data_IF_397550233985
#
_entry.id   IF_397550233985
#
_cell.length_a   1.000
_cell.length_b   1.000
_cell.length_c   1.000
_cell.angle_alpha   90.00
_cell.angle_beta   90.00
_cell.angle_gamma   90.00
#
_symmetry.space_group_name_H-M   'P 1'
#
loop_
_entity.id
_entity.type
_entity.pdbx_description
1 polymer ?
#
# COMPACT_ATOMS: atom_id res chain seq x y z
N UNK A 1 5.68 -36.82 -14.92
CA UNK A 1 5.15 -37.21 -13.57
C UNK A 1 4.27 -35.81 -13.55
N UNK A 2 2.61 -35.88 -14.06
CA UNK A 2 2.05 -34.88 -13.91
C UNK A 2 1.74 -34.95 -11.89
N UNK A 3 1.63 -33.97 -11.70
CA UNK A 3 1.17 -33.61 -10.47
C UNK A 3 -0.17 -33.24 -10.10
N UNK A 4 -0.83 -34.31 -10.30
CA UNK A 4 -2.27 -33.83 -10.22
C UNK A 4 -2.64 -33.06 -9.23
N UNK A 5 -3.61 -31.84 -9.31
CA UNK A 5 -4.25 -31.53 -7.69
C UNK A 5 -5.19 -32.67 -6.99
N UNK A 6 -4.68 -32.61 -5.78
CA UNK A 6 -5.10 -33.69 -5.04
C UNK A 6 -6.52 -32.46 -4.31
N UNK A 7 -7.42 -32.68 -4.90
CA UNK A 7 -8.94 -32.19 -4.39
C UNK A 7 -9.06 -32.97 -2.99
N UNK A 8 -8.34 -31.92 -2.21
CA UNK A 8 -8.71 -32.51 -0.41
C UNK A 8 -10.56 -31.90 -0.11
N UNK A 9 -11.26 -32.48 -0.77
CA UNK A 9 -12.44 -32.83 0.10
C UNK A 9 -12.28 -32.50 1.53
N UNK A 10 -12.62 -31.62 1.99
CA UNK A 10 -13.15 -31.00 3.23
C UNK A 10 -14.40 -31.49 3.63
N UNK A 11 -14.29 -32.80 3.70
CA UNK A 11 -15.58 -34.20 4.16
C UNK A 11 -16.30 -33.54 5.41
N UNK A 12 -17.67 -32.85 5.18
CA UNK A 12 -18.26 -32.32 6.12
C UNK A 12 -18.42 -33.21 6.57
N UNK A 13 -18.43 -32.92 8.19
CA UNK A 13 -18.90 -34.28 9.19
C UNK A 13 -19.44 -33.46 10.62
N UNK A 14 -20.65 -33.89 11.18
CA UNK A 14 -20.55 -33.42 12.42
C UNK A 14 -20.50 -34.64 13.47
N UNK A 15 -19.81 -33.87 14.61
CA UNK A 15 -20.02 -34.98 15.75
C UNK A 15 -21.08 -35.19 16.47
N UNK A 16 -20.80 -36.60 17.28
CA UNK A 16 -21.48 -36.84 18.02
C UNK A 16 -21.92 -36.12 19.26
N UNK A 17 -21.34 -35.37 19.64
CA UNK A 17 -21.72 -34.11 20.75
C UNK A 17 -22.40 -33.03 20.20
N UNK A 18 -22.12 -32.59 18.64
CA UNK A 18 -22.80 -31.35 18.14
C UNK A 18 -24.24 -32.01 17.85
N UNK A 19 -24.26 -33.79 18.10
CA UNK A 19 -26.04 -33.89 17.46
C UNK A 19 -26.37 -34.09 18.84
N UNK A 20 -25.66 -34.85 19.84
CA UNK A 20 -26.43 -34.70 21.47
C UNK A 20 -27.12 -33.49 21.57
N UNK A 21 -26.03 -31.79 21.11
CA UNK A 21 -26.63 -30.63 22.39
C UNK A 21 -27.86 -30.25 20.84
N UNK A 22 -27.94 -30.70 19.27
CA UNK A 22 -29.00 -30.34 18.60
C UNK A 22 -30.38 -31.40 19.04
N UNK A 23 -30.28 -32.43 19.24
CA UNK A 23 -31.29 -33.04 19.72
C UNK A 23 -31.50 -33.48 21.40
N UNK A 24 -30.97 -32.29 22.45
CA UNK A 24 -31.14 -32.37 23.55
C UNK A 24 -31.27 -33.99 24.56
N UNK A 25 -29.83 -35.06 24.10
CA UNK A 25 -29.83 -35.93 24.57
C UNK A 25 -28.47 -36.25 24.85
N UNK A 26 -28.53 -36.60 26.20
CA UNK A 26 -27.14 -37.02 26.60
C UNK A 26 -26.10 -37.97 25.56
N UNK A 27 -25.25 -37.19 25.47
CA UNK A 27 -23.37 -37.64 24.62
C UNK A 27 -24.00 -39.78 24.80
N UNK A 28 -23.77 -40.18 25.91
CA UNK A 28 -23.93 -41.23 25.99
C UNK A 28 -25.31 -41.88 25.19
N UNK A 29 -26.70 -41.55 25.54
CA UNK A 29 -27.48 -41.82 24.71
C UNK A 29 -27.22 -41.77 23.14
N UNK A 30 -26.52 -40.94 22.43
CA UNK A 30 -26.30 -41.06 21.03
C UNK A 30 -25.05 -41.91 20.40
N UNK A 31 -24.17 -42.04 21.62
CA UNK A 31 -23.28 -43.21 21.36
C UNK A 31 -23.70 -44.19 20.76
N UNK A 32 -24.51 -44.57 22.17
CA UNK A 32 -25.27 -46.21 21.58
C UNK A 32 -25.93 -46.58 20.71
N UNK A 33 -26.90 -45.17 20.18
CA UNK A 33 -27.36 -45.19 19.34
C UNK A 33 -26.72 -45.12 18.12
N UNK A 34 -25.62 -44.56 17.56
CA UNK A 34 -24.92 -44.95 16.77
C UNK A 34 -23.90 -46.11 16.30
N UNK A 35 -23.68 -46.94 17.88
CA UNK A 35 -23.38 -48.32 17.87
C UNK A 35 -24.30 -49.32 17.03
N UNK A 36 -25.24 -49.33 17.91
CA UNK A 36 -26.90 -49.98 17.08
C UNK A 36 -26.79 -49.68 15.74
N UNK A 37 -26.32 -48.58 15.21
CA UNK A 37 -26.69 -48.11 14.11
C UNK A 37 -25.59 -48.69 12.89
N UNK A 38 -24.24 -48.67 13.96
CA UNK A 38 -22.52 -49.51 13.14
C UNK A 38 -22.83 -51.21 13.04
N UNK A 39 -24.09 -51.68 13.57
CA UNK A 39 -24.37 -53.35 13.53
C UNK A 39 -25.54 -53.13 12.60
N UNK A 40 -26.39 -52.35 12.54
CA UNK A 40 -27.05 -52.56 10.86
C UNK A 40 -26.61 -52.14 9.93
N UNK A 41 -25.23 -51.29 9.79
CA UNK A 41 -24.27 -51.36 8.94
C UNK A 41 -23.20 -52.67 8.78
N UNK A 42 -22.80 -53.11 9.41
CA UNK A 42 -22.18 -54.51 9.45
C UNK A 42 -23.06 -55.59 9.20
N UNK A 43 -23.96 -55.69 8.74
CA UNK A 43 -25.07 -56.63 8.96
C UNK A 43 -25.23 -56.46 7.41
N UNK A 44 -25.05 -55.17 7.31
CA UNK A 44 -25.93 -54.69 5.53
C UNK A 44 -24.31 -54.36 4.53
N UNK A 45 -23.31 -54.70 5.11
CA UNK A 45 -21.65 -54.80 4.39
C UNK A 45 -21.75 -53.33 4.22
N UNK A 46 -22.41 -52.13 5.01
CA UNK A 46 -21.69 -50.98 4.86
C UNK A 46 -20.48 -50.65 5.73
N UNK A 47 -19.76 -49.27 5.52
CA UNK A 47 -19.09 -49.45 5.91
C UNK A 47 -19.87 -48.43 7.39
N UNK A 48 -18.81 -48.47 8.67
CA UNK A 48 -18.80 -48.10 9.80
C UNK A 48 -18.61 -46.76 10.26
N UNK A 49 -19.27 -45.63 11.08
CA UNK A 49 -19.19 -44.45 11.12
C UNK A 49 -17.97 -44.86 12.08
N UNK A 50 -17.27 -43.65 11.49
CA UNK A 50 -15.43 -43.50 11.83
C UNK A 50 -15.43 -43.11 13.41
N UNK A 51 -14.74 -43.67 14.47
CA UNK A 51 -14.63 -43.31 15.71
C UNK A 51 -13.50 -42.52 16.00
N UNK A 52 -13.89 -41.15 16.91
CA UNK A 52 -13.10 -40.16 16.89
C UNK A 52 -12.93 -39.85 18.27
N UNK A 53 -11.65 -39.13 18.77
CA UNK A 53 -11.40 -39.20 19.99
C UNK A 53 -11.68 -37.91 20.56
N UNK A 54 -12.29 -36.97 21.94
CA UNK A 54 -12.11 -35.55 22.43
C UNK A 54 -11.27 -35.42 23.36
N UNK A 55 -11.02 -34.59 23.81
CA UNK A 55 -10.75 -34.38 24.90
C UNK A 55 -11.21 -32.95 25.57
N UNK A 56 -11.74 -33.01 26.72
CA UNK A 56 -12.17 -31.48 27.59
C UNK A 56 -10.96 -30.78 28.52
N UNK A 57 -10.66 -29.97 28.25
CA UNK A 57 -10.36 -28.39 29.02
C UNK A 57 -9.80 -29.18 30.35
N UNK A 58 -11.46 -29.50 31.03
CA UNK A 58 -10.93 -29.65 32.51
C UNK A 58 -11.07 -30.82 32.76
N UNK A 59 -10.46 -31.98 32.46
CA UNK A 59 -9.85 -33.67 32.18
C UNK A 59 -8.73 -33.81 32.43
N UNK A 60 -8.09 -32.57 31.95
CA UNK A 60 -6.20 -33.35 31.27
C UNK A 60 -6.69 -33.82 30.12
N UNK A 61 -5.47 -34.25 30.06
CA UNK A 61 -5.56 -35.16 28.73
C UNK A 61 -6.24 -37.04 28.76
N UNK A 62 -7.06 -37.07 29.51
CA UNK A 62 -8.19 -38.20 29.29
C UNK A 62 -8.98 -37.61 27.93
N UNK A 63 -8.93 -38.85 27.35
CA UNK A 63 -9.80 -38.89 25.97
C UNK A 63 -10.83 -39.47 26.15
N UNK A 64 -12.03 -39.12 25.44
CA UNK A 64 -13.46 -39.28 25.36
C UNK A 64 -13.55 -40.00 24.31
N UNK A 65 -14.32 -40.91 23.74
CA UNK A 65 -15.01 -41.32 22.49
C UNK A 65 -16.07 -40.36 21.49
N UNK A 66 -15.93 -40.17 20.55
CA UNK A 66 -16.89 -39.33 20.22
C UNK A 66 -16.91 -40.29 18.29
N UNK A 67 -17.88 -40.19 17.65
CA UNK A 67 -17.70 -40.33 16.69
C UNK A 67 -18.19 -38.80 15.45
N UNK A 68 -17.23 -39.11 13.88
CA UNK A 68 -17.88 -38.31 13.37
C UNK A 68 -18.09 -38.80 11.87
N UNK A 69 -19.36 -37.73 12.10
CA UNK A 69 -20.88 -39.18 11.11
C UNK A 69 -20.78 -38.11 9.62
N UNK A 70 -21.06 -38.80 8.54
CA UNK A 70 -21.24 -38.12 7.40
C UNK A 70 -22.70 -37.19 7.20
N UNK A 71 -23.17 -36.76 5.95
CA UNK A 71 -24.72 -36.22 6.04
C UNK A 71 -25.39 -37.16 5.90
N UNK A 72 -25.27 -38.11 5.56
CA UNK A 72 -25.96 -39.76 4.93
C UNK A 72 -26.16 -40.57 6.05
N UNK A 73 -24.94 -40.93 7.14
CA UNK A 73 -25.06 -41.37 8.21
C UNK A 73 -25.48 -40.53 9.69
N UNK A 74 -25.75 -39.75 9.35
CA UNK A 74 -26.56 -38.39 10.57
C UNK A 74 -27.83 -38.41 10.10
N UNK A 75 -28.46 -38.77 8.69
CA UNK A 75 -29.87 -38.79 8.06
C UNK A 75 -30.46 -40.39 8.72
N UNK A 76 -29.72 -41.11 8.69
CA UNK A 76 -30.16 -42.44 8.78
C UNK A 76 -29.76 -42.62 10.57
N UNK A 77 -29.36 -42.20 11.55
CA UNK A 77 -29.54 -41.89 12.67
C UNK A 77 -30.52 -41.07 13.18
N UNK A 78 -30.88 -40.04 12.56
CA UNK A 78 -32.19 -39.08 13.02
C UNK A 78 -33.57 -39.56 12.68
N UNK A 79 -33.49 -41.13 11.27
CA UNK A 79 -35.03 -41.76 11.20
C UNK A 79 -35.85 -41.95 11.95
N UNK A 80 -34.86 -42.76 13.07
CA UNK A 80 -35.40 -43.21 14.30
C UNK A 80 -35.68 -42.15 15.51
N UNK A 81 -35.61 -40.49 15.22
CA UNK A 81 -36.28 -39.79 16.22
C UNK A 81 -37.23 -39.12 15.89
N UNK A 82 -37.40 -38.17 16.68
CA UNK A 82 -38.68 -37.29 16.67
C UNK A 82 -38.30 -36.61 16.22
N UNK A 83 -39.39 -35.66 15.56
CA UNK A 83 -39.70 -34.83 14.11
C UNK A 83 -38.65 -33.29 14.50
N UNK A 84 -39.04 -33.02 15.44
CA UNK A 84 -38.44 -32.01 15.62
C UNK A 84 -37.17 -31.77 15.58
N UNK A 85 -36.54 -32.76 16.73
CA UNK A 85 -34.81 -32.91 16.37
C UNK A 85 -34.55 -33.33 15.18
N UNK A 86 -35.26 -34.28 14.12
CA UNK A 86 -35.02 -33.84 12.60
C UNK A 86 -34.88 -32.84 11.74
N UNK A 87 -36.12 -31.98 12.29
CA UNK A 87 -36.10 -30.21 11.58
C UNK A 87 -34.79 -29.76 12.00
N UNK A 88 -33.98 -29.70 13.17
CA UNK A 88 -32.90 -28.54 13.98
C UNK A 88 -31.83 -29.51 12.95
N UNK A 89 -31.38 -31.01 12.84
CA UNK A 89 -30.18 -31.56 12.22
C UNK A 89 -29.99 -30.99 10.87
N UNK A 90 -31.16 -31.42 10.10
CA UNK A 90 -31.61 -30.73 8.83
C UNK A 90 -30.52 -30.00 8.77
N UNK A 91 -31.52 -28.62 9.33
CA UNK A 91 -31.29 -27.37 9.11
C UNK A 91 -30.14 -27.04 9.02
N UNK A 92 -29.34 -27.50 10.05
CA UNK A 92 -27.62 -27.36 10.47
C UNK A 92 -27.33 -27.98 9.61
N UNK A 93 -27.53 -29.16 8.73
CA UNK A 93 -26.89 -29.47 7.23
C UNK A 93 -26.66 -28.33 6.41
N UNK A 94 -27.99 -28.02 5.94
CA UNK A 94 -28.27 -26.95 5.14
C UNK A 94 -27.60 -25.67 5.30
N UNK A 95 -27.06 -25.39 6.53
CA UNK A 95 -26.04 -24.33 7.20
C UNK A 95 -24.66 -24.68 6.50
N UNK A 96 -24.31 -25.74 6.84
CA UNK A 96 -23.47 -26.26 7.36
C UNK A 96 -22.80 -26.59 5.38
N UNK A 97 -23.50 -26.67 4.30
CA UNK A 97 -23.58 -27.15 3.15
C UNK A 97 -23.84 -25.61 2.19
N UNK A 98 -24.18 -24.48 2.57
CA UNK A 98 -24.49 -23.05 2.48
C UNK A 98 -23.04 -22.43 2.55
N UNK A 99 -22.54 -23.12 3.91
CA UNK A 99 -21.33 -22.30 4.19
C UNK A 99 -19.74 -22.94 3.40
N UNK A 100 -20.04 -24.32 2.96
CA UNK A 100 -19.00 -25.06 1.76
C UNK A 100 -19.17 -24.78 0.65
N UNK A 101 -20.23 -24.23 -0.16
CA UNK A 101 -21.04 -24.11 -1.08
C UNK A 101 -20.06 -22.74 -1.71
N UNK A 102 -18.90 -23.09 -2.47
CA UNK A 102 -17.89 -22.41 -3.38
C UNK A 102 -19.85 -21.84 -4.01
N UNK A 103 -19.57 -20.18 -4.28
CA UNK A 103 -20.60 -19.49 -5.11
C UNK A 103 -20.18 -20.19 -6.11
N UNK A 104 -21.05 -21.30 -6.51
CA UNK A 104 -21.14 -21.20 -8.34
C UNK A 104 -21.71 -20.01 -8.68
N UNK A 105 -21.53 -19.56 -10.03
CA UNK A 105 -22.34 -18.61 -10.39
C UNK A 105 -23.30 -19.53 -11.62
N UNK A 106 -24.42 -18.77 -11.42
CA UNK A 106 -25.64 -19.47 -12.11
C UNK A 106 -25.43 -19.50 -13.59
N UNK A 107 -25.17 -20.61 -13.78
CA UNK A 107 -24.98 -21.66 -15.43
C UNK A 107 -26.17 -21.17 -15.97
N UNK A 108 -27.72 -20.90 -15.49
CA UNK A 108 -28.65 -21.29 -16.24
C UNK A 108 -28.87 -20.38 -17.21
N UNK A 109 -27.73 -18.76 -17.09
CA UNK A 109 -27.69 -17.97 -18.26
C UNK A 109 -26.78 -17.39 -18.42
N UNK A 110 -25.54 -18.38 -19.09
CA UNK A 110 -24.51 -17.87 -19.65
C UNK A 110 -24.50 -16.55 -20.28
N UNK A 111 -25.27 -15.95 -20.94
CA UNK A 111 -25.48 -14.77 -21.43
C UNK A 111 -25.25 -13.55 -20.15
N UNK A 112 -25.71 -13.90 -19.49
CA UNK A 112 -25.42 -13.01 -17.80
C UNK A 112 -24.36 -12.92 -17.33
N UNK A 113 -23.63 -14.04 -17.41
CA UNK A 113 -22.69 -14.48 -16.60
C UNK A 113 -21.22 -13.94 -17.56
N UNK A 114 -21.70 -13.63 -18.60
CA UNK A 114 -20.28 -13.26 -19.51
C UNK A 114 -20.64 -11.83 -19.34
N UNK A 115 -21.84 -10.88 -19.36
CA UNK A 115 -21.86 -9.69 -19.44
C UNK A 115 -21.42 -9.03 -17.92
N UNK A 116 -21.87 -10.01 -16.70
CA UNK A 116 -20.85 -9.76 -15.51
C UNK A 116 -19.37 -9.59 -15.71
N UNK A 117 -19.23 -10.59 -16.24
CA UNK A 117 -17.67 -10.67 -16.70
C UNK A 117 -17.22 -9.26 -17.16
N UNK A 118 -17.71 -8.91 -18.43
CA UNK A 118 -17.63 -8.18 -19.42
C UNK A 118 -17.19 -6.90 -18.57
N UNK A 119 -18.92 -6.50 -17.53
CA UNK A 119 -18.47 -5.21 -16.91
C UNK A 119 -17.60 -4.93 -15.60
N UNK A 120 -16.85 -6.72 -15.29
CA UNK A 120 -16.11 -6.36 -14.35
C UNK A 120 -14.57 -5.85 -15.09
N UNK A 121 -14.80 -6.85 -15.91
CA UNK A 121 -13.16 -6.04 -16.75
C UNK A 121 -13.08 -4.34 -17.20
N UNK A 122 -14.26 -4.12 -17.74
CA UNK A 122 -14.27 -2.57 -17.75
C UNK A 122 -13.99 -2.04 -16.91
N UNK A 123 -14.86 -2.01 -15.60
CA UNK A 123 -14.51 -1.33 -14.14
C UNK A 123 -12.85 -1.71 -13.94
N UNK A 124 -12.46 -2.63 -14.06
CA UNK A 124 -11.02 -2.61 -13.54
C UNK A 124 -10.11 -2.52 -14.75
N UNK A 125 -10.33 -2.20 -15.95
CA UNK A 125 -9.83 -1.28 -16.82
C UNK A 125 -9.63 0.22 -16.48
N UNK A 126 -11.12 0.27 -16.38
CA UNK A 126 -11.04 2.04 -15.75
C UNK A 126 -10.80 2.39 -14.62
N UNK A 127 -10.24 1.72 -13.49
CA UNK A 127 -9.88 1.56 -12.10
C UNK A 127 -8.04 1.79 -12.69
N UNK A 128 -7.77 1.00 -13.26
CA UNK A 128 -6.32 0.61 -14.29
C UNK A 128 -5.30 2.25 -14.48
N UNK A 129 -6.87 2.42 -15.41
CA UNK A 129 -6.29 4.04 -16.40
C UNK A 129 -6.28 4.84 -15.34
N UNK A 130 -7.11 5.14 -14.26
CA UNK A 130 -7.40 5.78 -13.42
C UNK A 130 -6.03 5.45 -12.04
N UNK A 131 -5.53 4.97 -12.02
CA UNK A 131 -4.17 4.58 -10.71
C UNK A 131 -3.08 5.14 -11.93
N UNK A 132 -2.82 4.76 -13.22
CA UNK A 132 -1.83 5.06 -13.72
C UNK A 132 -1.90 6.98 -14.14
N UNK A 133 -3.01 7.34 -14.54
CA UNK A 133 -2.96 8.96 -14.47
C UNK A 133 -2.64 9.10 -13.42
N UNK A 134 -2.83 9.31 -12.26
CA UNK A 134 -2.81 9.36 -10.61
C UNK A 134 -1.45 9.82 -10.27
N UNK A 135 -0.64 8.24 -10.41
CA UNK A 135 0.85 7.90 -10.26
C UNK A 135 1.52 8.88 -11.62
N UNK A 136 1.21 9.06 -12.62
CA UNK A 136 1.76 9.91 -13.64
C UNK A 136 1.55 11.78 -13.21
N UNK A 137 0.11 11.89 -12.24
CA UNK A 137 0.47 13.24 -12.08
C UNK A 137 1.13 13.35 -10.60
N UNK A 138 1.46 12.37 -9.88
CA UNK A 138 2.35 12.43 -8.25
C UNK A 138 3.71 12.57 -8.89
N UNK A 139 4.22 11.55 -10.02
CA UNK A 139 5.32 11.77 -10.66
C UNK A 139 6.03 13.25 -11.12
N UNK A 140 4.74 13.98 -12.02
CA UNK A 140 4.89 15.37 -12.30
C UNK A 140 4.97 16.51 -10.94
N UNK A 141 4.27 16.21 -9.84
CA UNK A 141 4.41 16.95 -8.75
C UNK A 141 5.35 16.51 -7.63
N UNK A 142 5.84 15.68 -7.50
CA UNK A 142 6.78 15.58 -6.64
C UNK A 142 8.52 16.31 -7.42
N UNK A 143 8.55 16.53 -8.05
CA UNK A 143 9.96 17.63 -8.34
C UNK A 143 9.18 19.32 -7.91
N UNK A 144 7.80 19.23 -8.19
CA UNK A 144 7.17 20.54 -7.51
C UNK A 144 7.17 21.12 -6.33
N UNK A 145 6.51 19.69 -5.44
CA UNK A 145 6.52 19.65 -4.10
C UNK A 145 8.08 19.56 -3.32
N UNK A 146 8.90 18.59 -4.29
CA UNK A 146 10.25 19.01 -3.40
C UNK A 146 10.89 20.33 -3.18
N UNK A 147 10.82 20.98 -4.35
CA UNK A 147 10.97 22.33 -4.01
C UNK A 147 9.98 23.41 -3.31
N UNK A 148 8.96 22.93 -3.40
CA UNK A 148 8.62 24.11 -2.39
C UNK A 148 8.91 23.52 -0.89
N UNK A 149 9.09 21.92 -0.29
CA UNK A 149 9.04 22.11 0.69
C UNK A 149 11.07 22.36 1.12
N UNK A 150 11.15 22.73 0.12
CA UNK A 150 13.02 23.28 0.28
C UNK A 150 13.11 24.64 0.57
N UNK A 151 11.75 25.28 -0.01
CA UNK A 151 11.71 27.01 0.54
C UNK A 151 11.45 27.20 1.47
N UNK A 152 10.15 26.61 1.85
CA UNK A 152 9.71 26.62 3.09
C UNK A 152 10.15 26.41 4.27
N UNK A 153 11.37 25.37 4.37
CA UNK A 153 12.42 25.07 5.32
C UNK A 153 12.63 26.44 6.00
N UNK A 154 12.70 26.52 7.22
CA UNK A 154 13.22 27.70 7.88
C UNK A 154 14.64 27.85 8.08
N UNK A 155 15.23 26.97 7.65
CA UNK A 155 16.95 26.87 7.59
C UNK A 155 17.29 27.10 6.43
N UNK A 156 16.66 27.58 4.81
CA UNK A 156 16.60 27.98 4.14
C UNK A 156 16.06 29.58 3.77
N UNK A 157 16.06 29.93 4.57
CA UNK A 157 15.41 31.38 4.85
C UNK A 157 16.69 32.39 4.22
N UNK A 158 16.18 32.94 3.54
CA UNK A 158 17.76 33.86 2.39
C UNK A 158 16.95 35.34 2.25
N UNK A 159 17.31 36.17 2.62
CA UNK A 159 16.98 37.55 2.25
C UNK A 159 17.19 38.41 0.72
N UNK A 160 16.66 39.25 0.13
CA UNK A 160 16.80 39.39 -0.26
C UNK A 160 17.93 39.91 -1.19
N UNK A 161 18.81 40.52 -0.14
CA UNK A 161 20.37 40.82 -0.44
C UNK A 161 21.26 39.82 -1.05
N UNK A 162 20.90 38.48 -0.10
CA UNK A 162 21.88 36.79 -0.16
C UNK A 162 21.66 36.59 -1.84
N UNK A 163 19.75 36.67 -1.58
CA UNK A 163 19.86 35.98 -3.02
C UNK A 163 20.10 36.59 -4.34
N UNK A 164 20.13 38.01 -4.27
CA UNK A 164 20.46 39.07 -5.22
C UNK A 164 22.13 38.76 -5.35
N UNK A 165 23.15 38.38 -4.22
CA UNK A 165 24.39 38.02 -4.18
C UNK A 165 24.67 36.86 -5.02
N UNK A 166 23.70 35.42 -4.56
CA UNK A 166 24.36 34.29 -5.24
C UNK A 166 23.98 34.54 -6.70
N UNK A 167 22.81 35.27 -7.37
CA UNK A 167 22.51 35.15 -8.60
C UNK A 167 23.23 36.24 -9.88
N UNK A 168 24.43 36.64 -8.61
CA UNK A 168 25.23 38.18 -9.61
C UNK A 168 24.62 38.96 -9.46
N UNK A 169 23.44 39.25 -8.71
CA UNK A 169 22.78 41.14 -8.46
C UNK A 169 23.22 41.71 -7.49
N UNK A 170 24.66 42.17 -7.18
CA UNK A 170 24.81 43.04 -6.60
C UNK A 170 24.22 44.50 -6.56
N UNK A 171 23.73 44.65 -5.53
CA UNK A 171 23.05 46.67 -5.69
C UNK A 171 24.18 47.19 -6.47
N UNK A 172 25.56 47.06 -6.11
CA UNK A 172 26.83 48.22 -6.01
C UNK A 172 27.15 47.30 -7.54
N UNK A 173 27.08 46.90 -8.27
CA UNK A 173 27.06 46.41 -9.55
C UNK A 173 25.86 47.40 -10.65
N UNK A 174 24.90 47.08 -10.41
CA UNK A 174 23.84 47.35 -10.81
C UNK A 174 23.80 49.31 -10.89
N UNK A 175 24.25 49.37 -9.41
CA UNK A 175 24.51 50.89 -9.45
C UNK A 175 25.76 51.54 -10.52
N UNK A 176 26.86 50.73 -10.16
CA UNK A 176 28.39 50.94 -11.08
C UNK A 176 28.07 51.09 -12.68
N UNK A 177 27.05 50.18 -13.19
CA UNK A 177 26.63 50.13 -14.29
C UNK A 177 25.87 50.96 -15.24
N UNK A 178 24.71 51.38 -13.78
CA UNK A 178 23.73 52.93 -13.92
C UNK A 178 24.65 53.86 -14.05
N UNK A 179 25.59 54.02 -13.52
CA UNK A 179 26.79 55.05 -13.08
C UNK A 179 27.78 55.18 -14.07
N UNK A 180 28.27 54.46 -15.42
CA UNK A 180 29.55 54.06 -16.63
C UNK A 180 30.44 53.88 -16.07
N UNK A 181 30.42 53.67 -14.33
CA UNK A 181 32.09 53.25 -14.04
C UNK A 181 32.47 51.85 -14.18
N UNK A 182 33.68 51.98 -14.80
CA UNK A 182 34.89 50.45 -15.19
C UNK A 182 34.63 49.58 -14.45
N UNK A 183 34.23 47.86 -15.01
CA UNK A 183 34.35 46.69 -13.84
C UNK A 183 35.58 46.83 -13.07
N UNK A 184 35.57 45.85 -12.11
CA UNK A 184 36.71 45.15 -11.18
C UNK A 184 37.64 44.00 -12.19
N UNK A 185 37.16 43.60 -12.87
CA UNK A 185 37.40 42.83 -14.13
C UNK A 185 38.19 43.00 -15.10
N UNK A 186 37.57 44.61 -15.78
CA UNK A 186 38.36 45.33 -16.94
C UNK A 186 39.58 46.09 -15.90
N UNK A 187 39.74 46.48 -14.73
CA UNK A 187 40.37 46.80 -13.90
C UNK A 187 41.44 45.88 -13.69
N UNK A 188 41.21 44.80 -13.76
CA UNK A 188 42.75 43.60 -13.19
C UNK A 188 43.12 42.90 -14.73
N UNK A 189 42.01 43.50 -15.62
CA UNK A 189 43.10 43.38 -17.18
C UNK A 189 43.56 44.37 -17.94
N UNK A 190 43.84 45.32 -17.10
CA UNK A 190 44.31 46.89 -17.08
C UNK A 190 45.50 46.73 -16.30
N UNK A 191 45.72 45.88 -15.07
CA UNK A 191 47.51 46.59 -14.51
C UNK A 191 47.46 44.64 -14.07
N UNK A 192 47.84 43.91 -15.20
CA UNK A 192 48.50 42.60 -14.83
C UNK A 192 49.62 42.50 -13.70
N UNK A 193 50.61 43.57 -13.66
CA UNK A 193 51.64 43.84 -12.66
C UNK A 193 51.36 43.71 -10.54
N UNK A 194 49.91 43.71 -10.59
CA UNK A 194 49.45 43.61 -9.07
C UNK A 194 49.51 45.16 -8.53
N UNK A 195 50.06 45.55 -9.55
CA UNK A 195 50.52 47.21 -8.41
C UNK A 195 49.04 47.76 -8.35
N UNK A 196 49.41 48.71 -6.73
CA UNK A 196 47.84 49.74 -6.22
C UNK A 196 47.07 50.55 -7.08
N UNK A 197 45.67 50.31 -6.85
CA UNK A 197 44.61 51.33 -7.20
C UNK A 197 45.54 52.76 -7.44
N UNK A 198 46.60 53.51 -6.61
CA UNK A 198 46.81 54.29 -6.65
C UNK A 198 48.20 54.60 -7.91
N UNK A 199 49.16 53.84 -7.82
CA UNK A 199 49.88 54.36 -8.96
C UNK A 199 49.45 53.59 -10.30
N UNK A 200 48.35 52.88 -10.30
CA UNK A 200 47.66 52.68 -11.78
C UNK A 200 47.38 53.79 -11.73
N UNK A 201 46.62 54.96 -11.13
CA UNK A 201 46.03 56.01 -11.79
C UNK A 201 47.01 57.29 -11.58
N UNK A 202 48.09 56.94 -11.13
CA UNK A 202 49.24 57.75 -11.25
C UNK A 202 50.07 57.89 -12.76
N UNK A 203 50.14 56.59 -12.94
CA UNK A 203 50.82 56.37 -14.15
C UNK A 203 49.58 56.65 -15.65
N UNK A 204 48.60 56.47 -15.18
CA UNK A 204 47.16 57.00 -16.32
C UNK A 204 47.03 58.25 -16.40
N UNK A 205 47.62 59.24 -15.24
CA UNK A 205 47.65 60.67 -15.51
C UNK A 205 48.76 61.15 -16.18
N UNK A 206 50.06 60.56 -16.58
CA UNK A 206 51.41 60.70 -16.78
C UNK A 206 51.20 60.61 -18.59
N UNK A 207 50.49 59.58 -18.91
CA UNK A 207 50.23 58.76 -19.94
C UNK A 207 49.51 59.15 -21.19
N UNK A 208 48.47 60.08 -20.19
CA UNK A 208 47.02 59.80 -20.61
C UNK A 208 46.41 61.28 -20.70
N UNK A 209 45.40 61.90 -21.78
CA UNK A 209 45.20 63.48 -22.00
C UNK A 209 43.47 63.41 -20.16
N UNK A 210 43.66 62.36 -19.49
CA UNK A 210 42.39 61.81 -18.79
C UNK A 210 42.25 62.50 -17.57
N UNK A 211 41.82 63.79 -16.92
CA UNK A 211 41.19 64.56 -16.02
C UNK A 211 40.78 63.70 -15.30
N UNK A 212 40.82 63.56 -13.75
CA UNK A 212 39.96 62.37 -13.07
C UNK A 212 39.80 63.19 -11.58
N UNK A 213 38.47 63.40 -11.76
CA UNK A 213 37.62 64.52 -10.29
C UNK A 213 37.97 64.24 -9.40
N UNK A 214 38.41 65.16 -8.14
CA UNK A 214 38.69 65.55 -6.86
C UNK A 214 37.81 64.61 -5.77
N UNK A 215 38.23 63.26 -4.88
CA UNK A 215 37.29 62.75 -4.52
C UNK A 215 36.67 63.35 -3.23
N UNK A 216 35.49 63.19 -2.60
CA UNK A 216 35.08 63.20 -1.66
C UNK A 216 35.62 62.25 -0.52
N UNK A 217 35.68 61.91 0.84
CA UNK A 217 36.53 61.38 1.75
C UNK A 217 35.22 59.82 1.77
N UNK A 218 35.65 58.89 1.93
CA UNK A 218 34.95 57.49 2.39
C UNK A 218 34.12 56.83 1.14
N UNK A 219 35.54 56.27 -0.01
CA UNK A 219 34.81 55.83 -0.83
C UNK A 219 35.76 56.22 -2.22
N UNK A 220 36.83 55.50 -3.12
CA UNK A 220 37.51 56.18 -3.83
C UNK A 220 36.68 55.82 -4.99
N UNK A 221 35.96 56.96 -5.82
CA UNK A 221 35.36 56.25 -6.84
C UNK A 221 36.25 56.96 -8.02
N UNK A 222 36.64 56.32 -9.52
CA UNK A 222 37.70 56.68 -10.16
C UNK A 222 36.50 57.10 -11.65
N UNK A 223 36.35 58.43 -11.95
CA UNK A 223 35.29 58.79 -12.84
C UNK A 223 36.44 59.26 -13.65
N UNK A 224 36.40 58.81 -14.70
CA UNK A 224 37.28 59.41 -15.87
C UNK A 224 36.30 59.42 -17.48
N UNK A 225 36.67 60.56 -18.22
CA UNK A 225 35.70 60.82 -19.64
C UNK A 225 37.24 61.05 -20.11
N UNK A 226 36.75 60.57 -21.11
CA UNK A 226 38.14 60.66 -22.54
C UNK A 226 37.87 61.87 -23.11
N UNK A 227 38.55 63.24 -23.62
CA UNK A 227 38.64 64.49 -24.22
C UNK A 227 38.60 63.67 -25.59
#
# INVERSE_FOLDING_TARGET
>A
MTNLPQIQGNFQTMSSREIATLCEKEHRHVLRDIDTLNETYEKMGLPKVGQGYYTTPNTGNQQYREYLLTKEQCIDLITGYRADVRIRINRRWQELEKATSLVLPDFSNPAEAARAWAAEFEKREQAEKAKIALEQQAKLDAPKVAHYDLVADRKNLVNASQVGAKVGLSAVKKLLKKQGVISIDDYIALNPANMSLREVIDILRKNTNWTFGKTLKAGFKIMGEKK
#
